data_IF_221239011079
#
_entry.id   IF_221239011079
#
_cell.length_a   1.000
_cell.length_b   1.000
_cell.length_c   1.000
_cell.angle_alpha   90.00
_cell.angle_beta   90.00
_cell.angle_gamma   90.00
#
_symmetry.space_group_name_H-M   'P 1'
#
loop_
_entity.id
_entity.type
_entity.pdbx_description
1 polymer ?
#
# COMPACT_ATOMS: atom_id res chain seq x y z
N UNK A 1 -14.16 24.73 -10.43
CA UNK A 1 -13.54 24.81 -9.10
C UNK A 1 -12.81 23.92 -8.72
N UNK A 2 -11.79 23.12 -8.37
CA UNK A 2 -10.52 22.22 -8.18
C UNK A 2 -11.58 21.48 -7.65
N UNK A 3 -11.52 20.08 -7.95
CA UNK A 3 -12.05 18.90 -7.79
C UNK A 3 -10.86 19.06 -5.95
N UNK A 4 -12.01 18.84 -4.95
CA UNK A 4 -11.32 19.06 -3.59
C UNK A 4 -11.01 16.56 -3.61
N UNK A 5 -9.65 17.01 -3.22
CA UNK A 5 -9.04 15.40 -3.54
C UNK A 5 -9.21 15.12 -2.16
N UNK A 6 -9.43 13.84 -2.14
CA UNK A 6 -9.95 13.04 -0.74
C UNK A 6 -8.24 12.59 -0.53
N UNK A 7 -7.54 13.65 0.40
CA UNK A 7 -6.40 12.77 1.08
C UNK A 7 -6.38 12.24 2.13
N UNK A 8 -5.15 11.68 2.86
CA UNK A 8 -4.97 11.56 4.14
C UNK A 8 -3.74 11.32 5.01
N UNK A 9 -3.72 12.10 5.96
CA UNK A 9 -2.11 12.48 6.48
C UNK A 9 -1.78 11.08 7.46
N UNK A 10 -1.01 10.87 7.91
CA UNK A 10 -0.35 10.10 8.79
C UNK A 10 -1.23 9.91 10.01
N UNK A 11 -1.42 10.59 10.98
CA UNK A 11 -2.61 10.35 11.84
C UNK A 11 -3.66 9.56 11.72
N UNK A 12 -4.42 10.15 10.35
CA UNK A 12 -5.58 9.50 9.96
C UNK A 12 -4.92 8.11 9.33
N UNK A 13 -4.06 8.05 8.58
CA UNK A 13 -3.59 6.49 8.41
C UNK A 13 -3.01 5.50 9.78
N UNK A 14 -2.47 6.21 10.78
CA UNK A 14 -2.42 5.31 11.94
C UNK A 14 -3.64 5.17 13.21
N UNK A 15 -4.69 5.92 12.30
CA UNK A 15 -5.82 5.61 13.03
C UNK A 15 -6.79 4.41 12.63
N UNK A 16 -6.27 4.08 10.74
CA UNK A 16 -7.24 3.49 10.07
C UNK A 16 -6.17 1.56 10.39
N UNK A 17 -4.95 2.19 9.81
CA UNK A 17 -4.05 0.72 10.03
C UNK A 17 -3.50 0.30 11.18
N UNK A 18 -3.87 -1.08 11.28
CA UNK A 18 -2.95 -1.53 12.68
C UNK A 18 -1.26 -1.09 12.61
N UNK A 19 -0.90 -1.48 11.60
CA UNK A 19 0.52 -1.45 11.26
C UNK A 19 1.37 -0.32 11.88
N UNK A 20 2.83 -0.42 12.46
CA UNK A 20 3.47 0.75 13.13
C UNK A 20 4.91 -0.07 12.73
N UNK A 21 5.49 1.03 13.66
CA UNK A 21 7.06 0.51 13.21
C UNK A 21 7.57 -0.55 13.42
N UNK A 22 8.40 -1.52 12.90
CA UNK A 22 8.88 -0.84 11.08
C UNK A 22 8.00 -0.87 9.87
N UNK A 23 6.80 -1.85 10.12
CA UNK A 23 5.97 -2.60 9.65
C UNK A 23 4.97 -1.75 8.61
N UNK A 24 4.86 -0.27 8.96
CA UNK A 24 4.26 0.60 8.36
C UNK A 24 4.75 1.28 7.20
N UNK A 25 3.91 1.13 6.10
CA UNK A 25 5.00 1.45 4.97
C UNK A 25 3.87 2.29 3.94
N UNK A 26 3.00 3.14 4.60
CA UNK A 26 2.51 3.92 3.59
C UNK A 26 2.01 5.40 4.50
N UNK A 27 3.49 6.10 4.00
CA UNK A 27 3.28 7.54 4.68
C UNK A 27 2.35 8.94 4.44
N UNK A 28 1.57 8.66 3.35
CA UNK A 28 0.69 9.87 2.83
C UNK A 28 -0.43 8.57 1.88
N UNK A 29 -1.81 9.17 1.70
CA UNK A 29 -2.93 8.95 0.85
C UNK A 29 -2.94 10.85 -0.25
N UNK A 30 -2.54 10.70 -1.11
CA UNK A 30 -2.58 11.10 -2.38
C UNK A 30 -4.53 11.86 -2.44
N UNK A 31 -4.67 10.44 -3.01
CA UNK A 31 -6.15 11.20 -2.99
C UNK A 31 -6.49 9.48 -3.34
N UNK A 32 -8.14 9.64 -3.45
CA UNK A 32 -9.15 7.85 -3.51
C UNK A 32 -10.63 8.31 -3.79
N UNK A 33 -11.04 7.09 -4.25
CA UNK A 33 -12.61 6.90 -4.90
C UNK A 33 -12.52 5.59 -4.18
N UNK A 34 -13.80 6.17 -3.10
CA UNK A 34 -14.41 4.58 -2.55
C UNK A 34 -15.10 3.97 -3.53
N UNK A 35 -14.63 2.69 -3.12
CA UNK A 35 -15.11 1.36 -3.32
C UNK A 35 -14.31 1.33 -5.02
N UNK A 36 -13.54 2.65 -5.58
CA UNK A 36 -13.01 1.86 -6.56
C UNK A 36 -11.26 2.40 -6.29
N UNK A 37 -10.83 3.15 -6.29
CA UNK A 37 -9.27 3.56 -6.32
C UNK A 37 -8.55 4.38 -5.03
N UNK A 38 -7.22 4.04 -4.86
CA UNK A 38 -6.45 5.13 -3.89
C UNK A 38 -5.13 5.17 -4.70
N UNK A 39 -4.90 6.02 -4.60
CA UNK A 39 -3.20 6.72 -4.66
C UNK A 39 -2.34 7.34 -3.50
N UNK A 40 -1.55 6.11 -3.11
CA UNK A 40 -0.77 6.75 -2.18
C UNK A 40 0.97 6.87 -2.07
N UNK A 41 1.64 7.29 -0.95
CA UNK A 41 2.90 7.10 -0.83
C UNK A 41 3.74 6.83 -0.26
N UNK A 42 5.30 6.02 -0.81
CA UNK A 42 6.25 5.39 0.38
C UNK A 42 7.36 6.18 -0.41
N UNK A 43 7.69 6.88 0.48
CA UNK A 43 9.21 7.54 0.90
C UNK A 43 9.96 6.78 1.00
N UNK A 44 11.43 6.31 0.35
CA UNK A 44 12.33 5.62 0.28
C UNK A 44 13.40 6.28 0.65
N UNK A 45 14.07 6.20 1.95
CA UNK A 45 14.98 6.78 3.16
C UNK A 45 15.93 5.77 3.24
N UNK A 46 17.56 6.13 2.98
CA UNK A 46 18.21 5.00 3.80
C UNK A 46 18.23 5.14 5.36
N UNK A 47 17.81 5.92 6.00
CA UNK A 47 17.32 5.81 7.10
C UNK A 47 16.47 4.37 7.87
N UNK A 48 15.72 3.89 6.75
CA UNK A 48 15.18 2.76 7.26
C UNK A 48 16.22 1.47 7.92
N UNK A 49 15.53 0.73 8.99
CA UNK A 49 15.90 -0.09 9.90
C UNK A 49 16.23 -1.69 8.57
N UNK A 50 15.72 -1.30 7.75
CA UNK A 50 15.98 -2.96 6.00
C UNK A 50 17.22 -2.17 5.62
N UNK A 51 17.43 -1.42 5.42
CA UNK A 51 18.73 -0.83 4.33
C UNK A 51 20.12 -1.51 5.34
N UNK A 52 19.68 -1.63 6.25
CA UNK A 52 21.43 -2.70 7.09
C UNK A 52 21.73 -3.26 6.89
N UNK A 53 20.81 -4.27 6.07
CA UNK A 53 20.37 -5.52 5.75
C UNK A 53 20.55 -5.68 4.07
N UNK A 54 20.20 -5.33 3.53
CA UNK A 54 19.41 -5.21 2.43
C UNK A 54 19.82 -4.24 1.69
N UNK A 55 20.99 -4.21 0.68
CA UNK A 55 22.22 -4.90 1.20
C UNK A 55 22.95 -3.88 1.37
N UNK A 56 24.23 -4.66 2.41
CA UNK A 56 25.20 -3.47 2.75
C UNK A 56 25.74 -3.56 1.98
N UNK A 57 25.94 -2.30 1.66
CA UNK A 57 26.70 -1.62 0.63
C UNK A 57 25.97 -1.19 -0.77
N UNK A 58 24.99 -1.52 -1.02
CA UNK A 58 24.12 -1.54 -2.19
C UNK A 58 22.57 -1.59 -1.77
N UNK A 59 21.98 -0.31 -1.09
CA UNK A 59 20.63 -0.28 -0.29
C UNK A 59 19.55 -0.61 -1.50
N UNK A 60 18.73 -1.34 -1.93
CA UNK A 60 18.28 -2.08 -2.41
C UNK A 60 16.99 -2.08 -1.64
N UNK A 61 15.63 -1.36 -2.16
CA UNK A 61 14.10 -1.15 -1.34
C UNK A 61 13.77 -2.79 -1.43
N UNK A 62 13.40 -3.43 -0.41
CA UNK A 62 13.17 -4.98 -0.96
C UNK A 62 11.60 -5.10 -1.73
N UNK A 63 11.83 -5.84 -2.89
CA UNK A 63 10.47 -6.29 -3.55
C UNK A 63 9.40 -6.70 -2.79
N UNK A 64 9.49 -7.85 -1.97
CA UNK A 64 8.01 -7.97 -1.10
C UNK A 64 7.54 -7.03 -0.19
N UNK A 65 8.43 -5.61 -0.09
CA UNK A 65 8.14 -4.38 1.23
C UNK A 65 7.21 -3.43 0.19
N UNK A 66 7.41 -3.96 -1.11
CA UNK A 66 6.45 -2.71 -2.55
C UNK A 66 5.01 -3.82 -2.31
N UNK A 67 4.86 -5.01 -2.12
CA UNK A 67 3.76 -5.57 -2.37
C UNK A 67 3.14 -5.37 -1.17
N UNK A 68 3.83 -5.40 0.39
CA UNK A 68 3.26 -5.26 1.47
C UNK A 68 2.97 -3.77 1.25
N UNK A 69 3.37 -2.48 1.57
CA UNK A 69 3.13 -1.77 0.76
C UNK A 69 2.17 -1.05 0.51
N UNK A 70 1.94 -1.76 -0.82
CA UNK A 70 0.50 -2.12 -1.42
C UNK A 70 -0.34 -2.67 -1.16
N UNK A 71 -0.61 -3.36 -0.55
CA UNK A 71 -1.45 -4.18 -0.10
C UNK A 71 -2.29 -3.41 1.55
N UNK A 72 -1.32 -2.57 2.04
CA UNK A 72 -1.37 -1.24 3.36
C UNK A 72 -2.53 -0.67 2.37
N UNK A 73 -2.12 -0.54 1.86
CA UNK A 73 -2.54 0.56 0.49
C UNK A 73 -4.30 0.56 0.09
N UNK A 74 -4.20 -0.94 -0.32
CA UNK A 74 -5.87 -1.60 -0.45
C UNK A 74 -6.08 -1.70 0.65
N UNK A 75 -5.78 -2.01 1.90
CA UNK A 75 -6.42 -1.86 2.92
C UNK A 75 -7.02 -0.14 3.98
N UNK A 76 -6.41 0.82 3.22
CA UNK A 76 -6.70 2.13 3.70
C UNK A 76 -7.70 2.25 2.73
N UNK A 77 -7.42 1.83 1.42
CA UNK A 77 -8.81 1.85 0.78
C UNK A 77 -10.29 1.15 1.06
N UNK A 78 -10.23 -0.12 1.15
CA UNK A 78 -11.26 -1.05 2.29
C UNK A 78 -12.13 0.20 3.28
N UNK A 79 -11.25 0.29 4.21
CA UNK A 79 -11.60 1.12 5.13
C UNK A 79 -12.25 2.25 4.84
N UNK A 80 -11.93 3.67 4.08
CA UNK A 80 -12.78 4.60 3.63
C UNK A 80 -14.10 3.77 2.36
N UNK A 81 -14.06 2.82 2.06
CA UNK A 81 -15.37 2.21 1.66
C UNK A 81 -16.02 1.72 2.12
N UNK A 82 -15.99 1.08 3.44
CA UNK A 82 -17.19 0.36 3.94
C UNK A 82 -17.34 1.01 5.46
N UNK A 83 -18.46 1.36 5.79
CA UNK A 83 -19.11 2.54 7.17
C UNK A 83 -19.13 2.10 8.24
N UNK A 84 -19.75 0.38 8.06
CA UNK A 84 -19.45 -0.28 9.23
C UNK A 84 -18.41 -1.43 9.82
N UNK A 85 -17.36 -0.34 10.22
CA UNK A 85 -16.16 -1.25 10.51
C UNK A 85 -16.25 -1.61 12.29
N UNK A 86 -15.92 -2.80 11.93
CA UNK A 86 -15.64 -3.22 13.76
C UNK A 86 -14.53 -2.66 14.19
N UNK A 87 -13.91 -2.01 15.54
CA UNK A 87 -12.44 -1.72 15.94
C UNK A 87 -11.80 -3.07 15.73
N UNK A 88 -11.65 -4.13 15.73
CA UNK A 88 -11.51 -5.74 15.82
C UNK A 88 -11.06 -6.07 14.57
N UNK A 89 -10.92 -5.53 13.30
CA UNK A 89 -10.80 -6.10 12.34
C UNK A 89 -9.36 -6.02 11.54
N UNK A 90 -9.26 -7.21 11.42
CA UNK A 90 -7.72 -7.05 10.87
C UNK A 90 -8.14 -6.88 8.86
N UNK A 91 -7.41 -6.75 8.15
CA UNK A 91 -7.00 -7.26 6.81
C UNK A 91 -6.17 -8.19 6.74
N UNK A 92 -6.62 -9.07 6.50
CA UNK A 92 -5.20 -10.35 6.13
C UNK A 92 -4.83 -10.23 4.82
N UNK A 93 -3.67 -10.15 4.14
CA UNK A 93 -3.05 -10.91 3.06
C UNK A 93 -3.22 -11.90 2.78
N UNK A 94 -3.87 -12.54 1.96
CA UNK A 94 -4.40 -13.58 1.39
C UNK A 94 -4.05 -14.11 0.34
N UNK A 95 -3.61 -13.28 -0.62
CA UNK A 95 -3.16 -14.10 -2.11
C UNK A 95 -2.55 -12.93 -2.94
N UNK A 96 -1.51 -13.33 -3.47
CA UNK A 96 -0.48 -12.52 -4.69
C UNK A 96 -0.48 -13.13 -5.80
N UNK A 97 -1.08 -12.63 -6.73
CA UNK A 97 -1.13 -12.85 -7.96
C UNK A 97 -0.45 -11.98 -8.98
N UNK A 98 0.59 -12.63 -10.24
CA UNK A 98 0.90 -12.08 -11.34
C UNK A 98 1.89 -11.09 -10.79
N UNK A 99 2.68 -11.06 -9.31
CA UNK A 99 3.51 -10.00 -9.31
C UNK A 99 4.52 -9.71 -10.13
N UNK A 100 5.26 -8.53 -10.34
CA UNK A 100 6.20 -8.74 -11.43
C UNK A 100 7.15 -7.40 -10.51
N UNK A 101 8.29 -7.42 -10.66
CA UNK A 101 9.38 -6.11 -10.59
C UNK A 101 10.04 -6.30 -11.49
N UNK A 102 9.77 -4.85 -11.54
CA UNK A 102 10.97 -4.28 -13.49
C UNK A 102 11.40 -3.47 -12.61
N UNK A 103 11.99 -2.80 -12.04
CA UNK A 103 12.96 -2.00 -11.64
C UNK A 103 13.26 -1.93 -9.96
N UNK A 104 14.58 -1.64 -9.84
CA UNK A 104 14.88 -1.52 -8.07
C UNK A 104 14.05 -0.39 -7.79
N UNK A 105 13.96 -0.14 -6.51
CA UNK A 105 13.86 1.47 -5.75
C UNK A 105 15.07 1.24 -5.14
N UNK A 106 15.11 2.45 -5.03
CA UNK A 106 16.46 2.78 -4.17
C UNK A 106 16.13 4.03 -3.20
N UNK A 107 17.34 4.39 -1.97
CA UNK A 107 16.74 5.62 -1.11
C UNK A 107 17.17 6.94 -1.83
N UNK A 108 16.20 7.42 -1.47
CA UNK A 108 15.35 8.85 -2.77
C UNK A 108 14.20 9.21 -3.46
N UNK A 109 13.90 7.56 -3.74
CA UNK A 109 13.13 7.49 -4.72
C UNK A 109 11.81 7.84 -3.71
N UNK A 110 10.65 8.33 -4.35
CA UNK A 110 9.26 8.70 -3.98
C UNK A 110 8.52 7.53 -4.77
N UNK A 111 8.52 6.61 -4.12
CA UNK A 111 7.39 5.44 -4.58
C UNK A 111 5.56 6.33 -4.35
N UNK A 112 5.03 6.01 -5.64
CA UNK A 112 3.19 6.33 -5.66
C UNK A 112 3.24 4.75 -5.74
N UNK A 113 1.90 4.41 -5.21
CA UNK A 113 1.12 3.36 -5.23
C UNK A 113 -0.14 3.54 -5.70
N UNK A 114 -0.56 2.94 -6.53
CA UNK A 114 -2.26 3.07 -7.73
C UNK A 114 -2.75 2.04 -7.01
N UNK A 115 -3.60 1.70 -6.39
CA UNK A 115 -4.35 0.46 -6.04
C UNK A 115 -6.27 0.64 -6.58
N UNK A 116 -6.67 -0.47 -7.12
CA UNK A 116 -7.89 -0.23 -7.93
C UNK A 116 -8.27 -1.60 -7.46
N UNK A 117 -9.36 -0.98 -7.19
CA UNK A 117 -10.54 -2.47 -6.39
C UNK A 117 -11.21 -3.11 -7.63
N UNK A 118 -10.86 -4.11 -8.15
CA UNK A 118 -11.44 -5.00 -9.27
C UNK A 118 -12.69 -5.90 -8.83
N UNK A 119 -12.99 -6.42 -7.46
CA UNK A 119 -14.01 -7.43 -7.47
C UNK A 119 -13.73 -8.03 -6.01
N UNK A 120 -15.42 -8.41 -5.00
CA UNK A 120 -15.41 -9.38 -4.54
C UNK A 120 -15.50 -10.65 -4.49
N UNK A 121 -14.88 -11.62 -3.98
CA UNK A 121 -15.34 -12.76 -3.83
C UNK A 121 -15.15 -13.97 -2.88
N UNK A 122 -16.08 -14.29 -2.56
CA UNK A 122 -16.14 -15.88 -1.24
C UNK A 122 -15.57 -14.28 0.00
N UNK A 123 -16.04 -13.45 0.27
CA UNK A 123 -15.33 -12.22 1.39
C UNK A 123 -13.75 -12.51 1.19
N UNK A 124 -13.00 -12.15 -0.29
CA UNK A 124 -12.06 -11.81 -0.66
C UNK A 124 -12.37 -10.81 -1.89
N UNK A 125 -11.45 -9.58 -1.03
CA UNK A 125 -11.63 -8.16 -1.86
C UNK A 125 -10.14 -8.44 -2.95
N UNK A 126 -10.33 -9.01 -4.64
CA UNK A 126 -8.89 -8.71 -5.34
C UNK A 126 -9.09 -7.45 -5.65
N UNK A 127 -7.36 -6.58 -5.89
CA UNK A 127 -7.24 -5.28 -6.15
C UNK A 127 -6.07 -5.35 -7.52
N UNK A 128 -6.02 -4.48 -7.94
CA UNK A 128 -5.42 -4.36 -9.05
C UNK A 128 -3.55 -3.77 -8.45
N UNK A 129 -2.80 -3.64 -8.49
CA UNK A 129 -2.08 -2.63 -7.63
C UNK A 129 -0.41 -2.19 -8.31
N UNK A 130 0.06 -1.09 -8.49
CA UNK A 130 1.03 -0.56 -9.17
C UNK A 130 1.63 -0.02 -8.41
N UNK A 131 3.28 -0.02 -8.26
CA UNK A 131 4.21 1.06 -7.90
C UNK A 131 4.62 2.06 -9.06
N UNK A 132 5.11 3.06 -8.95
CA UNK A 132 5.34 3.72 -10.00
C UNK A 132 6.52 4.96 -9.33
N UNK A 133 7.76 4.96 -9.59
CA UNK A 133 9.12 6.19 -9.21
C UNK A 133 8.97 6.82 -10.37
N UNK A 134 9.25 8.39 -10.60
CA UNK A 134 9.00 9.14 -11.40
C UNK A 134 8.32 8.83 -12.95
N UNK A 135 7.05 7.92 -12.12
CA UNK A 135 6.28 7.81 -13.42
C UNK A 135 6.21 6.36 -14.31
N UNK A 136 7.29 5.99 -14.04
CA UNK A 136 7.98 4.60 -14.02
C UNK A 136 7.34 3.40 -13.52
N UNK A 137 6.76 2.54 -14.41
CA UNK A 137 6.38 1.04 -13.48
C UNK A 137 7.80 0.44 -12.67
N UNK A 138 7.50 0.72 -10.96
CA UNK A 138 8.49 -0.65 -10.78
C UNK A 138 8.18 -1.88 -10.16
N UNK A 139 7.39 -2.05 -9.72
CA UNK A 139 6.41 -3.27 -10.05
C UNK A 139 4.63 -3.22 -9.70
N UNK A 140 4.02 -4.19 -10.19
CA UNK A 140 2.70 -4.32 -10.35
C UNK A 140 2.51 -5.85 -9.90
N UNK A 141 1.16 -6.26 -9.30
CA UNK A 141 0.49 -7.26 -8.88
C UNK A 141 -1.24 -7.10 -8.87
N UNK A 142 -1.27 -8.52 -8.62
CA UNK A 142 -2.65 -8.24 -8.30
C UNK A 142 -3.24 -8.69 -6.43
N UNK A 143 -3.55 -8.36 -5.67
CA UNK A 143 -3.44 -8.36 -4.48
C UNK A 143 -4.33 -8.94 -4.10
N UNK A 144 -4.58 -10.44 -2.80
CA UNK A 144 -6.09 -10.31 -2.70
C UNK A 144 -6.05 -10.43 -0.56
N UNK A 145 -7.02 -9.43 0.09
CA UNK A 145 -6.90 -9.37 1.57
C UNK A 145 -8.51 -9.61 1.28
N UNK A 146 -8.54 -10.24 3.17
CA UNK A 146 -9.66 -11.07 3.59
C UNK A 146 -9.81 -10.02 4.68
N UNK A 147 -11.00 -9.70 5.05
CA UNK A 147 -11.54 -9.44 6.33
C UNK A 147 -11.57 -10.12 7.02
N UNK A 148 -11.22 -10.05 8.78
CA UNK A 148 -11.15 -10.91 9.62
C UNK A 148 -11.63 -10.40 11.21
N UNK A 149 -12.64 -10.73 11.76
CA UNK A 149 -12.31 -9.88 12.97
C UNK A 149 -11.78 -11.00 14.03
N UNK A 150 -11.17 -10.48 15.29
CA UNK A 150 -10.66 -11.22 16.53
C UNK A 150 -10.58 -10.74 17.55
#
# INVERSE_FOLDING_TARGET
MANELNSLDIQEILSLLPHRYPMLLVDRVIDFTPGKSLHAIKNVTINEPIFTGHFPNQPIFPGVLILEAMAQATGLLGFKTVENRSENELYLFAAVDNARFKKPVLPGDTMHLHVEFLKERRNLWKFAAEAKVDGKLVCSAEIMCARREF
#
